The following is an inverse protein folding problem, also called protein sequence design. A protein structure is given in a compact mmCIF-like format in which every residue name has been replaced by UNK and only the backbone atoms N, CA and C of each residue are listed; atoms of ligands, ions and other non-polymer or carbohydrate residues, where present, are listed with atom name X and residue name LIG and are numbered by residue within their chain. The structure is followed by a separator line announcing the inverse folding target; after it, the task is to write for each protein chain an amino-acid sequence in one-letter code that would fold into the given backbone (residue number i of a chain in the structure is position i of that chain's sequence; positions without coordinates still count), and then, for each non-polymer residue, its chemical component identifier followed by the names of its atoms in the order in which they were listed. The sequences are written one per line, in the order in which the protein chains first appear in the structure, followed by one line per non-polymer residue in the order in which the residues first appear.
data_IF_496350090189
#
_entry.id   IF_496350090189
#
_cell.length_a   1.000
_cell.length_b   1.000
_cell.length_c   1.000
_cell.angle_alpha   90.00
_cell.angle_beta   90.00
_cell.angle_gamma   90.00
#
_symmetry.space_group_name_H-M   'P 1'
#
loop_
_entity.id
_entity.type
_entity.pdbx_description
1 polymer ?
#
# COMPACT_ATOMS: atom_id res chain seq x y z
N UNK A 1 -6.88 -23.92 7.80
CA UNK A 1 -6.37 -22.57 7.90
C UNK A 1 -8.05 -21.66 7.87
N UNK A 2 -8.69 -21.32 8.62
CA UNK A 2 -9.90 -20.37 9.01
C UNK A 2 -9.66 -19.43 8.41
N UNK A 3 -10.60 -19.74 7.07
CA UNK A 3 -11.15 -18.32 6.23
C UNK A 3 -11.28 -17.04 6.91
N UNK A 4 -11.78 -17.58 7.64
CA UNK A 4 -12.73 -16.59 8.47
C UNK A 4 -11.80 -15.48 9.51
N UNK A 5 -10.96 -16.24 9.54
CA UNK A 5 -9.63 -15.49 10.20
C UNK A 5 -8.99 -14.52 9.35
N UNK A 6 -8.70 -15.26 8.24
CA UNK A 6 -7.89 -14.76 7.21
C UNK A 6 -8.72 -13.22 6.90
N UNK A 7 -9.87 -13.17 6.04
CA UNK A 7 -10.72 -12.61 6.22
C UNK A 7 -10.54 -11.36 7.59
N UNK A 8 -10.83 -11.40 8.51
CA UNK A 8 -10.16 -10.11 9.39
C UNK A 8 -9.06 -9.70 9.64
N UNK A 9 -8.24 -10.71 9.29
CA UNK A 9 -6.40 -10.16 9.45
C UNK A 9 -6.58 -8.95 8.23
N UNK A 10 -7.17 -9.35 7.17
CA UNK A 10 -6.69 -8.45 5.99
C UNK A 10 -8.03 -7.24 6.35
N UNK A 11 -9.18 -7.62 6.73
CA UNK A 11 -10.43 -6.02 6.94
C UNK A 11 -9.23 -5.60 8.44
N UNK A 12 -8.30 -5.82 9.48
CA UNK A 12 -8.17 -4.98 10.66
C UNK A 12 -7.19 -4.67 9.64
N UNK A 13 -5.97 -4.77 8.54
CA UNK A 13 -4.95 -3.95 8.20
C UNK A 13 -5.04 -2.82 7.15
N UNK A 14 -6.47 -2.98 6.75
CA UNK A 14 -7.29 -2.06 5.78
C UNK A 14 -8.18 -0.85 7.01
N UNK A 15 -8.55 -1.53 8.24
CA UNK A 15 -9.23 -0.83 8.90
C UNK A 15 -8.56 0.58 9.69
N UNK A 16 -7.72 0.73 9.68
CA UNK A 16 -6.56 1.57 9.89
C UNK A 16 -6.95 3.13 9.26
N UNK A 17 -6.28 2.11 8.16
CA UNK A 17 -6.49 3.07 6.51
C UNK A 17 -8.01 4.07 6.28
N UNK A 18 -8.88 3.31 6.22
CA UNK A 18 -10.31 4.24 6.41
C UNK A 18 -10.71 4.87 7.91
N UNK A 19 -9.74 4.84 8.94
CA UNK A 19 -10.30 5.32 10.08
C UNK A 19 -9.95 6.69 9.66
N UNK A 20 -10.47 7.93 9.92
CA UNK A 20 -9.37 9.30 9.57
C UNK A 20 -9.77 9.97 11.23
N UNK A 21 -8.87 9.31 11.77
CA UNK A 21 -8.23 9.99 13.11
C UNK A 21 -7.71 11.12 12.79
N UNK A 22 -8.00 12.36 13.66
CA UNK A 22 -7.08 13.14 13.19
C UNK A 22 -5.70 13.11 13.62
N UNK A 23 -4.63 13.54 13.14
CA UNK A 23 -3.41 14.04 13.56
C UNK A 23 -2.94 14.63 15.09
N UNK A 24 -2.59 14.12 15.69
CA UNK A 24 -2.49 14.62 17.76
C UNK A 24 -1.92 15.87 17.31
N UNK A 25 -2.82 17.12 17.10
CA UNK A 25 -3.02 18.17 17.44
C UNK A 25 -4.31 18.63 17.74
N UNK A 26 -4.30 19.47 19.31
CA UNK A 26 -5.18 20.31 19.72
C UNK A 26 -6.08 20.52 19.05
N UNK A 27 -7.86 20.00 19.34
CA UNK A 27 -9.05 20.84 18.91
C UNK A 27 -9.40 20.17 17.61
N UNK A 28 -9.41 19.22 17.03
CA UNK A 28 -10.07 18.86 15.96
C UNK A 28 -11.69 18.27 16.24
N UNK A 29 -12.14 19.52 15.54
CA UNK A 29 -13.92 18.98 15.63
C UNK A 29 -14.12 19.04 14.61
N UNK A 30 -13.38 18.03 13.32
CA UNK A 30 -14.07 17.09 12.37
C UNK A 30 -15.09 16.13 12.52
N UNK A 31 -16.14 16.27 12.14
CA UNK A 31 -17.31 15.06 12.39
C UNK A 31 -16.67 13.45 11.49
N UNK A 32 -16.95 12.60 11.96
CA UNK A 32 -15.85 11.18 11.29
C UNK A 32 -16.77 11.03 9.91
N UNK A 33 -16.23 10.54 8.79
CA UNK A 33 -16.78 10.40 7.77
C UNK A 33 -17.28 9.08 7.46
N UNK A 34 -18.37 8.70 7.35
CA UNK A 34 -18.86 7.48 7.82
C UNK A 34 -18.96 6.54 6.50
N UNK A 35 -18.81 7.74 5.35
CA UNK A 35 -19.45 7.33 3.99
C UNK A 35 -17.93 7.89 2.91
N UNK A 36 -16.77 7.01 3.23
CA UNK A 36 -15.57 7.68 2.59
C UNK A 36 -15.42 7.12 0.91
N UNK A 37 -15.07 8.45 0.28
CA UNK A 37 -14.24 7.56 -1.25
C UNK A 37 -12.78 7.45 -1.49
N UNK A 38 -12.34 6.34 -1.61
CA UNK A 38 -11.12 6.11 -2.00
C UNK A 38 -10.57 5.91 -3.24
N UNK A 39 -9.84 6.86 -4.02
CA UNK A 39 -8.80 7.00 -4.95
C UNK A 39 -8.27 5.93 -5.30
N UNK A 40 -8.35 4.76 -6.15
CA UNK A 40 -7.05 3.77 -7.00
C UNK A 40 -6.66 4.26 -7.73
N UNK A 41 -5.37 4.47 -7.93
CA UNK A 41 -4.49 4.64 -9.35
C UNK A 41 -4.61 3.58 -10.40
N UNK A 42 -4.91 4.53 -11.45
CA UNK A 42 -4.89 3.31 -12.94
C UNK A 42 -3.76 3.25 -13.12
N UNK A 43 -3.63 1.77 -13.98
CA UNK A 43 -2.37 1.47 -14.32
C UNK A 43 -1.92 1.74 -16.00
N UNK A 44 -0.95 1.55 -16.84
CA UNK A 44 -1.16 1.31 -18.44
C UNK A 44 -1.40 0.07 -18.65
N UNK A 45 -1.85 -0.50 -19.49
CA UNK A 45 -2.82 -1.52 -19.71
C UNK A 45 -1.21 -2.76 -20.18
N UNK A 46 -1.06 -4.05 -19.58
CA UNK A 46 -0.05 -4.76 -19.44
C UNK A 46 0.09 -5.42 -20.75
N UNK A 47 -0.79 -5.61 -21.83
CA UNK A 47 -0.67 -6.47 -23.01
C UNK A 47 -1.57 -5.80 -23.95
N UNK A 48 -1.03 -6.09 -25.22
CA UNK A 48 -1.98 -5.64 -26.58
C UNK A 48 -3.02 -6.12 -26.39
N UNK A 49 -3.38 -7.17 -25.89
CA UNK A 49 -4.97 -7.84 -26.31
C UNK A 49 -5.56 -7.13 -25.20
N UNK A 50 -5.49 -6.12 -23.96
CA UNK A 50 -5.76 -5.50 -23.37
C UNK A 50 -6.27 -3.85 -23.99
N UNK A 51 -5.60 -4.00 -24.97
CA UNK A 51 -5.68 -2.35 -25.49
C UNK A 51 -6.76 -2.79 -26.38
N UNK A 52 -7.88 -3.02 -26.62
CA UNK A 52 -8.78 -3.10 -27.50
C UNK A 52 -9.92 -2.77 -26.20
N UNK A 53 -9.67 -2.72 -25.06
CA UNK A 53 -10.71 -2.59 -24.06
C UNK A 53 -10.44 -1.26 -22.95
N UNK A 54 -9.23 -0.87 -23.82
CA UNK A 54 -8.87 0.52 -22.89
C UNK A 54 -7.26 0.51 -22.95
N UNK A 55 -6.26 1.83 -23.10
CA UNK A 55 -5.30 1.91 -22.63
C UNK A 55 -4.56 1.58 -21.02
N UNK A 56 -5.34 1.44 -20.27
CA UNK A 56 -5.56 1.92 -19.21
C UNK A 56 -6.44 0.51 -18.03
N UNK A 57 -6.00 0.25 -16.97
CA UNK A 57 -6.65 -0.59 -16.08
C UNK A 57 -6.55 -0.69 -14.01
N UNK A 58 -7.84 -1.15 -14.06
CA UNK A 58 -7.38 -1.39 -12.20
C UNK A 58 -7.99 -3.05 -12.18
N UNK A 59 -7.14 -3.72 -11.23
CA UNK A 59 -7.47 -4.62 -11.37
C UNK A 59 -8.98 -4.72 -10.23
N UNK A 60 -9.81 -5.82 -10.61
CA UNK A 60 -11.72 -5.77 -9.70
C UNK A 60 -11.12 -6.05 -7.81
N UNK A 61 -9.94 -6.55 -8.04
CA UNK A 61 -9.62 -7.38 -6.47
C UNK A 61 -9.62 -5.98 -5.52
N UNK A 62 -8.70 -5.06 -6.12
CA UNK A 62 -8.64 -3.83 -5.25
C UNK A 62 -9.93 -3.09 -4.96
N UNK A 63 -10.96 -3.19 -6.04
CA UNK A 63 -11.88 -2.11 -5.89
C UNK A 63 -13.26 -2.91 -4.54
N UNK A 64 -12.76 -4.33 -4.92
CA UNK A 64 -13.62 -5.19 -3.71
C UNK A 64 -13.08 -5.56 -2.72
N UNK A 65 -11.72 -4.99 -2.48
CA UNK A 65 -11.16 -5.09 -0.89
C UNK A 65 -11.27 -3.93 -0.34
N UNK A 66 -11.53 -2.59 -1.33
CA UNK A 66 -11.93 -1.35 -0.43
C UNK A 66 -13.23 -1.27 -0.04
N UNK A 67 -14.11 -1.89 -1.28
CA UNK A 67 -15.70 -1.73 -0.69
C UNK A 67 -15.66 -2.30 0.13
N UNK A 68 -15.77 -3.94 0.81
CA UNK A 68 -15.66 -4.84 1.75
C UNK A 68 -15.05 -4.30 3.28
N UNK A 69 -14.24 -3.26 3.26
CA UNK A 69 -14.33 -2.59 4.42
C UNK A 69 -14.71 -1.05 4.91
N UNK A 70 -16.05 -0.84 3.72
CA UNK A 70 -17.51 0.05 4.16
C UNK A 70 -16.55 1.35 3.27
N UNK A 71 -16.05 1.64 2.12
CA UNK A 71 -15.91 2.82 1.24
C UNK A 71 -16.08 2.46 0.21
N UNK A 72 -16.52 3.53 -0.62
CA UNK A 72 -16.77 3.43 -1.97
C UNK A 72 -15.36 4.06 -3.05
N UNK A 73 -15.34 3.77 -4.50
CA UNK A 73 -14.26 3.81 -5.57
C UNK A 73 -14.26 4.86 -5.84
N UNK A 74 -13.13 5.34 -6.71
CA UNK A 74 -13.46 5.89 -7.52
C UNK A 74 -12.02 5.81 -8.20
N UNK A 75 -12.20 5.57 -9.60
CA UNK A 75 -10.58 5.50 -10.09
C UNK A 75 -10.16 7.19 -10.20
N UNK A 76 -8.68 7.03 -10.08
CA UNK A 76 -7.66 8.09 -10.20
C UNK A 76 -7.11 7.19 -12.03
N UNK A 77 -7.24 8.31 -12.89
CA UNK A 77 -6.58 7.97 -14.39
C UNK A 77 -5.17 8.10 -13.90
N UNK A 78 -3.85 7.56 -14.61
CA UNK A 78 -2.39 7.83 -14.16
C UNK A 78 -1.92 8.69 -14.97
N UNK A 79 -2.69 8.97 -16.59
CA UNK A 79 -2.79 10.40 -17.17
C UNK A 79 -3.83 11.39 -17.46
N UNK A 80 -4.02 12.04 -16.21
CA UNK A 80 -4.71 13.29 -15.56
C UNK A 80 -3.94 14.19 -15.72
N UNK A 81 -4.18 15.90 -16.04
CA UNK A 81 -3.47 16.85 -16.05
C UNK A 81 -3.79 17.01 -15.13
N UNK A 82 -2.72 17.72 -14.32
CA UNK A 82 -2.79 18.23 -12.74
C UNK A 82 -4.00 18.99 -11.82
N UNK A 83 -4.46 19.83 -13.12
CA UNK A 83 -5.65 20.63 -12.14
C UNK A 83 -6.59 19.35 -12.13
N UNK A 84 -7.00 18.63 -13.38
CA UNK A 84 -8.04 17.72 -13.05
C UNK A 84 -8.12 16.35 -12.17
N UNK A 85 -6.50 16.21 -11.58
CA UNK A 85 -5.83 15.58 -10.76
C UNK A 85 -6.50 15.37 -9.45
N UNK A 86 -5.74 17.50 -9.06
CA UNK A 86 -6.21 17.87 -7.79
C UNK A 86 -7.52 18.18 -7.50
N UNK A 87 -8.56 18.50 -8.52
CA UNK A 87 -9.52 18.60 -8.01
C UNK A 87 -10.24 17.01 -7.47
N UNK A 88 -9.82 16.25 -8.34
CA UNK A 88 -10.37 15.00 -7.83
C UNK A 88 -9.85 14.27 -6.68
N UNK A 89 -8.16 14.91 -5.88
CA UNK A 89 -7.50 14.65 -5.06
C UNK A 89 -8.26 15.20 -3.85
N UNK A 90 -8.79 16.63 -3.83
CA UNK A 90 -9.97 17.31 -2.86
C UNK A 90 -11.21 16.98 -2.61
N UNK A 91 -11.39 15.85 -3.54
CA UNK A 91 -13.12 15.21 -3.70
C UNK A 91 -12.61 14.05 -2.86
N UNK A 92 -11.71 13.41 -2.67
CA UNK A 92 -12.00 12.05 -1.59
C UNK A 92 -11.11 11.98 -0.75
N UNK A 93 -11.10 11.31 -0.03
CA UNK A 93 -10.54 10.92 1.55
C UNK A 93 -9.51 10.18 2.00
N UNK A 94 -8.79 9.26 0.58
CA UNK A 94 -7.53 8.65 0.56
C UNK A 94 -7.39 7.85 -0.71
N UNK A 95 -6.00 7.51 -1.06
CA UNK A 95 -5.75 6.87 -2.02
C UNK A 95 -4.67 5.59 -1.81
N UNK A 96 -5.71 4.41 -2.97
CA UNK A 96 -4.79 2.97 -3.04
C UNK A 96 -3.72 2.87 -4.33
N UNK A 97 -2.60 2.79 -3.89
CA UNK A 97 -1.78 2.39 -5.01
C UNK A 97 -1.96 0.91 -5.16
N UNK A 98 -1.96 0.43 -6.03
CA UNK A 98 -2.44 -1.06 -6.38
C UNK A 98 -1.03 -1.49 -6.70
N UNK A 99 -0.91 -2.36 -6.82
CA UNK A 99 0.19 -3.71 -7.08
C UNK A 99 -0.02 -3.59 -8.83
N UNK A 100 1.40 -4.05 -9.36
CA UNK A 100 1.19 -4.11 -11.29
C UNK A 100 2.75 -4.57 -11.45
N UNK A 101 2.99 -4.36 -12.92
CA UNK A 101 3.93 -4.32 -13.67
C UNK A 101 4.45 -3.14 -14.65
N UNK A 102 4.51 -1.68 -13.53
CA UNK A 102 4.75 -0.65 -14.67
C UNK A 102 6.48 -0.71 -14.80
N UNK A 103 6.84 -0.30 -15.88
CA UNK A 103 8.37 -0.01 -15.90
C UNK A 103 8.29 1.10 -15.93
N UNK A 104 9.15 1.76 -15.08
CA UNK A 104 9.22 3.33 -14.45
C UNK A 104 9.96 4.26 -15.43
N UNK A 105 11.09 3.60 -16.17
CA UNK A 105 12.24 4.27 -16.96
C UNK A 105 11.11 4.42 -18.67
N UNK A 106 10.18 3.72 -19.04
CA UNK A 106 9.41 3.92 -20.00
C UNK A 106 7.89 4.54 -19.67
N UNK A 107 7.47 4.79 -18.35
CA UNK A 107 6.81 5.86 -18.07
C UNK A 107 6.47 7.12 -17.14
N UNK A 108 7.21 7.91 -18.26
CA UNK A 108 7.32 9.49 -17.37
C UNK A 108 6.18 10.12 -17.34
N UNK A 109 4.92 9.86 -17.75
CA UNK A 109 3.11 10.28 -17.65
C UNK A 109 2.99 9.40 -16.22
N UNK A 110 3.13 8.66 -16.59
CA UNK A 110 2.87 7.48 -14.65
C UNK A 110 3.41 8.01 -13.81
N UNK A 111 5.39 8.38 -13.63
CA UNK A 111 5.94 8.53 -12.70
C UNK A 111 5.22 10.33 -12.55
N UNK A 112 4.78 11.63 -13.58
CA UNK A 112 4.46 12.30 -12.99
C UNK A 112 3.43 12.26 -12.06
N UNK A 113 2.50 11.80 -12.27
CA UNK A 113 0.88 11.25 -11.03
C UNK A 113 1.72 10.77 -10.60
N UNK A 114 2.53 9.19 -10.07
CA UNK A 114 3.05 9.40 -9.31
C UNK A 114 3.61 11.19 -7.56
N UNK A 115 4.16 11.66 -8.33
CA UNK A 115 4.94 12.61 -7.57
C UNK A 115 3.63 13.33 -7.25
N UNK A 116 2.71 13.97 -8.26
CA UNK A 116 1.61 14.86 -8.17
C UNK A 116 0.85 14.62 -6.74
N UNK A 117 0.32 13.02 -6.85
CA UNK A 117 -0.15 12.87 -5.79
C UNK A 117 0.44 12.43 -4.65
N UNK A 118 1.42 11.83 -4.51
CA UNK A 118 2.92 12.44 -2.90
C UNK A 118 2.69 13.73 -2.61
N UNK A 119 3.54 14.78 -3.16
CA UNK A 119 3.26 15.81 -3.15
C UNK A 119 1.58 16.34 -2.38
N UNK A 120 0.82 16.20 -2.98
CA UNK A 120 -0.32 16.27 -2.49
C UNK A 120 -1.20 15.82 -1.07
N UNK A 121 -0.37 14.16 -0.77
CA UNK A 121 -0.62 13.63 0.34
C UNK A 121 0.13 13.99 1.37
N UNK A 122 1.72 14.37 0.98
CA UNK A 122 2.44 15.25 2.34
C UNK A 122 2.13 16.60 2.53
N UNK A 123 1.32 17.32 1.12
CA UNK A 123 1.11 18.86 1.85
C UNK A 123 -0.61 18.77 2.46
N UNK A 124 -1.20 17.85 1.94
CA UNK A 124 -2.36 17.63 3.12
C UNK A 124 -2.22 17.56 4.19
N UNK A 125 -1.32 16.38 4.86
CA UNK A 125 -0.67 15.93 6.28
C UNK A 125 -0.22 17.49 6.72
N UNK A 126 0.67 17.98 6.25
CA UNK A 126 1.26 18.58 6.70
C UNK A 126 0.71 20.16 7.32
N UNK A 127 -0.51 20.17 6.88
CA UNK A 127 -1.63 21.34 6.69
C UNK A 127 -2.62 21.04 8.03
N UNK A 128 -2.00 19.52 8.87
CA UNK A 128 -3.23 18.98 9.52
C UNK A 128 -4.55 18.02 8.84
N UNK A 129 -4.68 18.27 7.79
CA UNK A 129 -5.52 17.32 7.36
C UNK A 129 -5.23 15.52 7.34
N UNK A 130 -5.71 15.08 7.87
CA UNK A 130 -5.54 13.25 8.08
C UNK A 130 -5.86 13.19 6.05
N UNK A 131 -4.92 12.54 5.76
CA UNK A 131 -5.16 12.33 3.98
C UNK A 131 -4.63 11.18 3.64
N UNK A 132 -5.04 9.41 4.02
CA UNK A 132 -4.41 8.59 4.05
C UNK A 132 -4.09 8.03 2.88
N UNK A 133 -2.75 7.20 2.36
CA UNK A 133 -2.05 6.75 1.60
C UNK A 133 -1.37 4.96 1.57
N UNK A 134 -2.34 4.37 1.17
CA UNK A 134 -1.78 3.22 1.04
C UNK A 134 -0.97 2.35 -0.43
N UNK A 135 -0.22 1.52 -0.28
CA UNK A 135 0.44 0.81 -1.13
C UNK A 135 0.83 -0.43 -1.00
N UNK A 136 0.50 -1.51 -1.86
CA UNK A 136 0.35 -2.73 -2.20
C UNK A 136 1.39 -3.43 -3.67
N UNK A 137 2.24 -4.05 -3.19
CA UNK A 137 3.67 -4.74 -3.85
C UNK A 137 4.01 -3.37 -4.82
N UNK A 138 3.65 -3.22 -6.12
CA UNK A 138 4.18 -1.93 -6.85
C UNK A 138 4.28 -0.62 -6.23
N UNK A 139 2.58 -0.23 -5.59
CA UNK A 139 2.25 0.57 -4.94
C UNK A 139 3.14 0.96 -3.59
N UNK A 140 3.84 -0.47 -3.00
CA UNK A 140 5.13 0.08 -2.04
C UNK A 140 6.59 0.64 -2.77
N UNK A 141 6.38 -0.24 -3.96
CA UNK A 141 8.02 0.37 -4.69
C UNK A 141 7.53 1.73 -5.18
N UNK A 142 6.31 2.10 -5.40
CA UNK A 142 6.02 3.33 -5.65
C UNK A 142 6.51 4.66 -4.75
N UNK A 143 5.46 4.14 -3.84
CA UNK A 143 5.94 5.09 -2.23
C UNK A 143 7.39 5.22 -1.58
N UNK A 144 8.41 4.15 -1.40
CA UNK A 144 9.45 4.11 -1.15
C UNK A 144 10.37 4.80 -1.99
N UNK A 145 10.35 4.59 -3.84
CA UNK A 145 10.52 5.54 -4.97
C UNK A 145 10.28 6.61 -4.32
N UNK A 146 8.88 7.70 -4.49
CA UNK A 146 8.99 8.98 -4.52
C UNK A 146 9.36 9.63 -3.15
N UNK A 147 9.42 8.44 -1.95
CA UNK A 147 9.80 9.19 -0.82
C UNK A 147 11.40 9.37 -0.63
N UNK A 148 12.00 8.46 -1.75
CA UNK A 148 13.66 8.68 -1.51
C UNK A 148 14.18 9.68 -3.09
N UNK A 149 12.65 10.54 -3.61
CA UNK A 149 13.14 11.00 -4.62
C UNK A 149 14.03 10.20 -6.25
N UNK A 150 13.67 8.61 -6.01
CA UNK A 150 14.60 8.31 -7.00
C UNK A 150 14.01 6.31 -7.20
N UNK A 151 14.18 6.05 -8.67
CA UNK A 151 13.42 4.76 -8.72
C UNK A 151 14.83 3.75 -8.20
N UNK A 152 15.95 4.25 -7.87
CA UNK A 152 16.66 3.24 -7.93
C UNK A 152 17.09 3.01 -6.28
N UNK A 153 16.18 2.70 -5.46
CA UNK A 153 15.80 2.17 -4.83
C UNK A 153 15.43 1.04 -4.25
N UNK A 154 14.92 0.24 -5.50
CA UNK A 154 14.45 -0.85 -5.61
C UNK A 154 15.57 -2.17 -6.10
N UNK A 155 15.55 -3.07 -4.93
CA UNK A 155 16.30 -4.45 -5.60
C UNK A 155 15.72 -5.51 -6.21
N UNK A 156 16.61 -6.45 -6.66
CA UNK A 156 16.08 -7.45 -7.02
C UNK A 156 15.77 -8.53 -5.97
N UNK A 157 14.57 -9.42 -6.01
CA UNK A 157 14.03 -10.55 -5.01
C UNK A 157 13.19 -11.92 -5.98
N UNK A 158 13.48 -12.81 -5.56
CA UNK A 158 12.68 -14.29 -6.03
C UNK A 158 11.36 -14.53 -5.00
N UNK A 159 10.78 -13.71 -5.32
CA UNK A 159 9.08 -13.34 -4.30
C UNK A 159 7.79 -13.91 -4.98
N UNK A 160 7.90 -14.12 -6.58
CA UNK A 160 6.81 -14.48 -7.43
C UNK A 160 6.36 -15.70 -7.36
N UNK A 161 4.94 -15.81 -7.11
CA UNK A 161 4.17 -16.55 -6.29
C UNK A 161 4.38 -17.34 -4.78
N UNK A 162 4.68 -16.55 -4.23
CA UNK A 162 5.36 -16.95 -2.67
C UNK A 162 4.23 -16.50 -1.48
N UNK A 163 3.55 -17.24 -1.14
CA UNK A 163 3.05 -17.11 0.08
C UNK A 163 3.50 -17.83 1.49
N UNK A 164 3.59 -16.44 2.54
CA UNK A 164 4.70 -16.79 3.57
C UNK A 164 3.79 -16.29 4.79
N UNK A 165 4.78 -16.38 6.16
CA UNK A 165 4.05 -15.14 7.25
C UNK A 165 4.94 -14.32 7.45
N UNK A 166 4.94 -13.09 7.80
CA UNK A 166 5.59 -11.94 8.21
C UNK A 166 6.49 -12.17 10.14
N UNK A 167 7.39 -11.99 9.13
CA UNK A 167 8.48 -11.86 10.45
C UNK A 167 7.96 -10.39 11.25
N UNK A 168 7.34 -10.19 11.99
CA UNK A 168 6.59 -8.70 12.67
C UNK A 168 8.39 -8.23 13.21
N UNK A 169 8.22 -6.93 13.53
CA UNK A 169 9.85 -6.55 14.28
C UNK A 169 9.22 -6.26 15.73
N UNK A 170 10.27 -6.44 16.50
CA UNK A 170 9.64 -6.21 17.93
C UNK A 170 8.95 -4.78 18.20
N UNK A 171 9.19 -3.95 17.37
CA UNK A 171 8.44 -2.96 17.34
C UNK A 171 6.38 -2.66 16.94
N UNK A 172 6.45 -4.40 16.25
CA UNK A 172 5.23 -4.36 16.26
C UNK A 172 4.45 -5.08 17.63
N UNK A 173 5.66 -6.39 18.08
CA UNK A 173 4.92 -7.24 19.02
C UNK A 173 5.14 -6.77 20.40
N UNK A 174 5.71 -5.75 20.80
CA UNK A 174 5.49 -5.03 22.13
C UNK A 174 4.43 -4.65 22.25
N UNK A 175 4.17 -4.92 23.97
CA UNK A 175 2.77 -4.03 24.13
C UNK A 175 2.31 -2.66 23.87
N UNK A 176 3.57 -1.55 23.89
CA UNK A 176 3.87 -0.66 23.97
C UNK A 176 3.93 0.27 22.41
N UNK A 177 3.60 -1.01 21.13
CA UNK A 177 3.50 -0.29 19.94
C UNK A 177 2.26 0.74 19.79
N UNK A 178 3.59 1.70 18.81
CA UNK A 178 2.93 3.12 18.31
C UNK A 178 2.20 2.75 17.17
N UNK A 179 2.69 1.53 16.74
CA UNK A 179 2.26 1.47 15.13
C UNK A 179 0.64 1.36 15.02
N UNK A 180 0.73 2.49 14.07
CA UNK A 180 -0.96 2.55 13.63
C UNK A 180 -1.56 1.30 12.62
N UNK A 181 -0.93 0.72 12.21
CA UNK A 181 -1.71 -0.45 10.92
C UNK A 181 -2.03 -1.40 11.76
N UNK A 182 -1.51 -1.72 13.08
CA UNK A 182 -1.01 -3.53 13.76
C UNK A 182 -2.22 -2.94 15.60
N UNK A 183 -2.32 -1.71 15.58
CA UNK A 183 -2.31 -1.61 17.15
C UNK A 183 -3.63 -2.04 17.69
N UNK A 184 -4.70 -2.24 16.30
CA UNK A 184 -6.36 -2.77 16.63
C UNK A 184 -6.08 -3.81 16.21
N UNK A 185 -4.99 -4.81 15.96
CA UNK A 185 -5.32 -6.34 15.19
C UNK A 185 -5.19 -7.22 16.64
N UNK A 186 -5.83 -8.10 17.13
CA UNK A 186 -6.24 -8.86 17.67
C UNK A 186 -4.84 -9.74 18.15
N UNK A 187 -4.38 -10.51 19.13
CA UNK A 187 -2.92 -10.80 19.52
C UNK A 187 -3.27 -12.00 18.87
N UNK A 188 -4.30 -12.98 18.28
CA UNK A 188 -4.56 -13.91 17.91
C UNK A 188 -4.02 -13.82 16.05
N UNK A 189 -4.72 -12.73 15.50
CA UNK A 189 -4.32 -12.40 13.90
C UNK A 189 -3.28 -11.90 13.85
N UNK A 190 -2.61 -11.69 15.06
CA UNK A 190 -0.97 -11.46 14.76
C UNK A 190 -0.54 -12.63 14.88
N UNK A 191 -0.61 -13.20 15.73
CA UNK A 191 -0.19 -14.94 15.68
C UNK A 191 -0.32 -15.60 14.75
N UNK A 192 -1.55 -15.53 13.64
CA UNK A 192 -1.74 -16.22 12.96
C UNK A 192 -0.92 -15.88 11.27
N UNK A 193 -0.94 -14.19 11.43
CA UNK A 193 -0.02 -13.80 10.21
C UNK A 193 1.58 -14.13 10.41
N UNK A 194 1.79 -13.79 11.40
CA UNK A 194 3.84 -14.13 11.90
C UNK A 194 3.40 -16.16 11.97
N UNK A 195 2.40 -16.76 11.51
CA UNK A 195 2.93 -18.42 11.53
C UNK A 195 2.20 -19.04 10.59
N UNK A 196 0.91 -18.00 9.87
CA UNK A 196 0.58 -19.46 8.54
C UNK A 196 1.26 -18.56 7.26
N UNK A 197 1.24 -19.06 6.29
CA UNK A 197 1.74 -18.69 5.14
C UNK A 197 0.34 -18.20 4.11
N UNK A 198 -0.16 -17.00 4.80
CA UNK A 198 -1.11 -16.20 4.10
C UNK A 198 -0.74 -14.92 3.72
N UNK A 199 0.44 -14.64 3.72
CA UNK A 199 0.88 -13.07 3.01
C UNK A 199 1.10 -13.49 1.45
N UNK A 200 0.76 -13.37 0.39
CA UNK A 200 0.65 -14.01 -1.04
C UNK A 200 1.78 -12.90 -1.80
N UNK A 201 3.29 -13.07 -1.94
CA UNK A 201 4.25 -12.45 -2.87
C UNK A 201 3.53 -12.45 -3.83
N UNK A 202 3.90 -11.34 -5.01
CA UNK A 202 4.52 -11.95 -6.28
C UNK A 202 5.51 -10.33 -7.04
N UNK A 203 6.15 -10.38 -6.18
CA UNK A 203 6.95 -9.34 -6.97
C UNK A 203 8.40 -9.71 -7.29
N UNK A 204 9.43 -8.92 -8.32
CA UNK A 204 10.28 -9.18 -8.68
C UNK A 204 11.23 -8.47 -8.06
N UNK A 205 10.78 -6.88 -7.41
CA UNK A 205 11.57 -5.77 -6.83
C UNK A 205 10.98 -5.33 -5.69
N UNK A 206 11.93 -5.02 -4.83
CA UNK A 206 11.43 -4.27 -3.37
C UNK A 206 12.39 -3.29 -2.66
N UNK A 207 12.42 -3.83 -1.90
CA UNK A 207 13.38 -2.77 -0.76
C UNK A 207 14.29 -3.73 -0.03
N UNK A 208 15.61 -3.60 0.42
CA UNK A 208 16.47 -3.87 1.10
C UNK A 208 16.53 -3.45 2.40
N UNK A 209 17.04 -4.21 3.68
CA UNK A 209 17.25 -3.41 5.04
C UNK A 209 18.35 -2.44 4.85
N UNK A 210 19.40 -3.05 3.99
CA UNK A 210 20.61 -2.28 3.65
C UNK A 210 20.13 -0.42 2.82
N UNK A 211 19.19 -1.03 1.95
CA UNK A 211 19.42 0.16 1.36
C UNK A 211 18.14 1.25 1.67
N UNK A 212 17.24 0.31 2.35
CA UNK A 212 16.58 1.35 3.29
C UNK A 212 17.28 2.01 4.56
N UNK A 213 18.28 1.99 5.08
CA UNK A 213 18.79 2.77 6.20
C UNK A 213 20.04 3.41 5.31
N UNK A 214 20.49 2.95 4.06
CA UNK A 214 21.71 4.22 3.42
C UNK A 214 20.70 5.39 2.94
N UNK A 215 19.63 4.89 2.69
CA UNK A 215 18.86 6.40 2.57
C UNK A 215 18.06 6.92 3.43
N UNK A 216 18.26 8.42 4.03
CA UNK A 216 18.47 9.29 4.65
C UNK A 216 16.62 9.40 4.76
N UNK A 217 16.32 9.71 3.59
CA UNK A 217 15.20 10.18 2.97
C UNK A 217 13.46 8.64 3.72
N UNK A 218 14.24 7.58 3.70
CA UNK A 218 13.90 6.39 3.81
C UNK A 218 13.53 6.17 5.44
N UNK A 219 14.72 5.95 6.07
CA UNK A 219 14.93 5.62 7.84
C UNK A 219 14.58 6.52 8.42
N UNK A 220 14.45 8.33 7.84
CA UNK A 220 13.73 8.89 9.02
C UNK A 220 12.33 9.11 8.74
N UNK A 221 11.61 8.75 7.51
CA UNK A 221 10.13 8.52 7.35
C UNK A 221 9.08 7.86 7.14
N UNK A 222 9.99 6.39 7.85
CA UNK A 222 9.42 5.29 7.60
C UNK A 222 9.64 4.47 8.97
N UNK A 223 8.88 3.74 9.70
CA UNK A 223 9.43 2.46 10.38
C UNK A 223 9.10 1.01 9.55
N UNK A 224 10.02 0.31 9.78
CA UNK A 224 9.98 -1.04 9.08
C UNK A 224 9.15 -2.27 10.57
N UNK A 225 7.78 -2.30 9.57
CA UNK A 225 7.15 -3.16 10.77
C UNK A 225 7.41 -5.27 10.00
N UNK A 226 7.52 -5.15 9.33
CA UNK A 226 7.63 -6.69 9.33
C UNK A 226 9.16 -6.71 8.37
N UNK A 227 9.91 -8.10 8.10
CA UNK A 227 10.25 -8.21 7.12
C UNK A 227 10.11 -10.06 6.66
N UNK A 228 10.43 -10.33 5.49
CA UNK A 228 10.62 -11.52 4.77
C UNK A 228 11.95 -11.84 4.30
N UNK A 229 11.93 -12.80 4.00
CA UNK A 229 13.05 -13.42 3.04
C UNK A 229 12.64 -14.67 1.73
N UNK A 230 12.88 -13.91 0.76
CA UNK A 230 12.89 -14.37 -0.53
C UNK A 230 13.29 -15.73 -0.72
N UNK A 231 12.82 -16.66 -1.89
CA UNK A 231 13.19 -17.94 -2.21
C UNK A 231 14.52 -18.45 -1.84
N UNK A 232 15.41 -17.30 -2.45
CA UNK A 232 16.59 -17.74 -2.21
C UNK A 232 17.48 -17.31 -0.94
N UNK A 233 16.61 -16.83 0.15
CA UNK A 233 17.12 -16.42 1.32
C UNK A 233 17.67 -14.83 1.27
N UNK A 234 17.12 -14.30 0.22
CA UNK A 234 17.70 -12.58 1.18
C UNK A 234 16.33 -11.79 1.74
N UNK A 235 16.65 -10.90 2.47
CA UNK A 235 15.99 -10.36 2.99
C UNK A 235 15.02 -9.37 2.77
N UNK A 236 14.05 -8.59 2.75
CA UNK A 236 13.18 -7.69 1.71
C UNK A 236 12.16 -7.11 3.19
N UNK A 237 12.35 -5.73 2.96
CA UNK A 237 10.95 -5.16 3.86
C UNK A 237 9.42 -5.11 3.53
N UNK A 238 8.71 -6.29 4.27
CA UNK A 238 7.61 -6.36 3.44
C UNK A 238 6.35 -5.82 4.11
N UNK A 239 6.22 -4.52 4.97
CA UNK A 239 5.33 -3.85 5.84
C UNK A 239 6.30 -2.60 6.42
N UNK A 240 5.71 -1.42 5.89
CA UNK A 240 6.30 -0.39 6.40
C UNK A 240 4.94 1.04 6.66
N UNK A 241 5.13 1.98 7.79
CA UNK A 241 4.03 2.67 7.79
C UNK A 241 5.38 4.05 8.09
N UNK A 242 4.66 5.09 7.46
CA UNK A 242 5.22 6.38 8.26
C UNK A 242 5.13 6.72 9.40
N UNK A 243 5.80 7.50 10.13
CA UNK A 243 6.11 7.93 11.54
C UNK A 243 5.30 9.26 11.81
N UNK A 244 5.01 10.07 11.36
CA UNK A 244 4.48 11.04 11.15
C UNK A 244 3.36 11.23 10.05
N UNK A 245 2.48 10.59 9.24
CA UNK A 245 1.23 10.80 8.48
C UNK A 245 0.91 9.46 8.07
N UNK A 246 -0.42 9.23 8.00
CA UNK A 246 -1.05 8.08 7.40
C UNK A 246 -0.81 7.67 6.29
N UNK A 247 0.66 6.97 6.29
CA UNK A 247 0.65 6.58 5.00
C UNK A 247 1.58 4.71 5.16
N UNK A 248 1.00 4.11 4.45
CA UNK A 248 1.02 2.51 4.70
C UNK A 248 0.95 2.04 3.63
N UNK A 249 2.35 1.04 3.81
CA UNK A 249 2.67 0.35 2.40
C UNK A 249 3.20 -1.52 2.81
N UNK A 250 2.44 -1.99 1.98
CA UNK A 250 2.69 -3.63 2.43
C UNK A 250 3.19 -3.84 0.75
N UNK A 251 4.16 -4.74 0.95
CA UNK A 251 5.15 -5.74 -0.21
C UNK A 251 4.21 -7.17 -0.86
N UNK A 252 3.23 -7.29 -0.34
CA UNK A 252 2.37 -8.62 -0.44
C UNK A 252 1.16 -8.51 -0.42
N UNK A 253 0.03 -9.09 -1.03
CA UNK A 253 -1.05 -8.92 -1.96
C UNK A 253 -2.55 -9.03 -0.76
N UNK A 254 -2.78 -8.15 -0.07
CA UNK A 254 -4.16 -8.95 0.65
C UNK A 254 -4.83 -8.98 0.23
N UNK A 255 -5.19 -8.49 -1.16
CA UNK A 255 -7.10 -8.79 -1.74
C UNK A 255 -7.28 -9.70 -2.40
N UNK A 256 -5.92 -9.99 -2.84
CA UNK A 256 -5.65 -11.40 -3.77
C UNK A 256 -6.20 -13.02 -2.95
N UNK A 257 -6.19 -13.53 -1.94
CA UNK A 257 -6.65 -14.61 -0.98
C UNK A 257 -8.36 -14.52 -0.59
N UNK A 258 -8.89 -13.24 -0.94
CA UNK A 258 -10.39 -12.74 -1.05
C UNK A 258 -10.77 -13.09 -2.19
N UNK A 259 -10.37 -12.53 -3.42
CA UNK A 259 -11.01 -12.13 -4.63
C UNK A 259 -10.33 -12.46 -5.32
N UNK A 260 -8.91 -13.24 -5.57
CA UNK A 260 -8.54 -14.16 -6.71
C UNK A 260 -8.79 -15.42 -6.83
N UNK A 261 -8.83 -15.90 -7.54
CA UNK A 261 -8.56 -17.60 -7.96
C UNK A 261 -8.13 -18.14 -9.00
N UNK A 262 -8.09 -17.52 -9.98
CA UNK A 262 -6.86 -18.43 -10.94
C UNK A 262 -5.70 -19.14 -10.73
N UNK A 263 -5.77 -20.23 -11.30
CA UNK A 263 -4.64 -21.28 -11.05
C UNK A 263 -3.11 -20.96 -11.70
N UNK A 264 -3.31 -19.93 -12.74
CA UNK A 264 -1.82 -19.45 -12.90
C UNK A 264 -1.80 -18.25 -12.93
N UNK A 265 -1.02 -17.35 -12.40
CA UNK A 265 -0.79 -15.46 -11.97
C UNK A 265 -0.58 -15.16 -13.29
N UNK A 266 -0.85 -14.38 -13.70
CA UNK A 266 -1.13 -13.00 -14.54
C UNK A 266 -0.56 -12.14 -13.71
N UNK A 267 0.35 -11.36 -14.17
CA UNK A 267 0.78 -10.08 -13.14
C UNK A 267 0.09 -8.69 -14.06
#
# INVERSE_FOLDING_TARGET
MNKIIVLFIYFFLFLNFLKTNCLKQDGCHHALNDRPVIGILSQPASSDKYKEYGYQYIAASYVKYVESAGARVVPILYDQDEDTLRKLLNSINGILLPGGGVYFDEQPIYNKSLYLIWNYVIESNKRGDYFPLWGTCLGFEEIVSVAANTFDVLTSFNASNYSIPLNLTDQVLNLSSNSLLFKEMPLEMLKTISNEPITMNNHRMGLSVETFNNFTSLHQFFDILSLNDDKSGNTFISVIESKEYPIYAVMFHPEKPLFEWYEKEDI
#
